data_IF_303844581925
#
_entry.id   IF_303844581925
#
_cell.length_a   1.000
_cell.length_b   1.000
_cell.length_c   1.000
_cell.angle_alpha   90.00
_cell.angle_beta   90.00
_cell.angle_gamma   90.00
#
_symmetry.space_group_name_H-M   'P 1'
#
loop_
_entity.id
_entity.type
_entity.pdbx_description
1 polymer ?
#
# COMPACT_ATOMS: atom_id res chain seq x y z
N UNK A 1 18.42 10.18 2.85
CA UNK A 1 17.96 9.14 2.20
C UNK A 1 16.94 7.69 3.19
N UNK A 2 18.09 6.95 4.09
CA UNK A 2 17.78 6.00 5.23
C UNK A 2 16.91 6.41 5.56
N UNK A 3 16.58 7.56 6.43
CA UNK A 3 15.60 7.86 7.19
C UNK A 3 14.82 8.13 6.34
N UNK A 4 14.04 8.57 5.02
CA UNK A 4 13.18 8.58 4.05
C UNK A 4 12.77 7.20 3.80
N UNK A 5 13.60 6.51 3.68
CA UNK A 5 13.05 5.08 2.87
C UNK A 5 12.65 4.21 4.69
N UNK A 6 12.90 4.48 5.69
CA UNK A 6 12.67 3.98 6.98
C UNK A 6 10.83 4.72 6.95
N UNK A 7 11.32 5.87 6.78
CA UNK A 7 9.78 6.24 7.16
C UNK A 7 8.36 5.66 6.10
N UNK A 8 8.83 5.65 4.94
CA UNK A 8 8.44 5.18 3.37
C UNK A 8 7.65 3.87 3.92
N UNK A 9 8.92 2.73 4.24
CA UNK A 9 8.42 1.38 4.94
C UNK A 9 7.55 1.47 5.86
N UNK A 10 7.29 2.87 6.74
CA UNK A 10 6.47 2.59 8.20
C UNK A 10 4.75 2.94 7.15
N UNK A 11 4.76 3.58 6.22
CA UNK A 11 3.28 3.74 6.20
C UNK A 11 2.75 2.36 5.44
N UNK A 12 3.91 1.89 4.21
CA UNK A 12 3.49 0.91 4.11
C UNK A 12 3.28 -0.01 4.54
N UNK A 13 3.98 -0.47 5.78
CA UNK A 13 3.16 -0.87 6.72
C UNK A 13 1.91 -1.29 7.53
N UNK A 14 1.80 0.26 7.81
CA UNK A 14 0.52 0.86 8.27
C UNK A 14 -0.92 0.76 8.05
N UNK A 15 -0.31 0.92 6.09
CA UNK A 15 -1.49 0.77 5.10
C UNK A 15 -2.04 -1.00 5.19
N UNK A 16 -0.77 -1.57 5.43
CA UNK A 16 -0.95 -3.27 5.40
C UNK A 16 -1.57 -3.47 7.01
N UNK A 17 -1.57 -3.59 7.60
CA UNK A 17 -2.23 -3.56 8.67
C UNK A 17 -3.68 -3.05 8.48
N UNK A 18 -3.63 -1.92 8.09
CA UNK A 18 -5.09 -1.19 7.88
C UNK A 18 -6.19 -2.26 7.05
N UNK A 19 -5.63 -2.38 6.17
CA UNK A 19 -5.99 -3.69 5.27
C UNK A 19 -6.61 -5.17 5.80
N UNK A 20 -5.98 -5.58 6.49
CA UNK A 20 -6.11 -6.97 7.05
C UNK A 20 -7.17 -6.20 8.57
N UNK A 21 -6.89 -5.19 9.34
CA UNK A 21 -8.42 -4.71 9.71
C UNK A 21 -9.19 -5.11 9.11
N UNK A 22 -9.43 -4.56 8.01
CA UNK A 22 -10.51 -4.46 6.60
C UNK A 22 -11.22 -5.52 6.26
N UNK A 23 -9.95 -6.68 5.91
CA UNK A 23 -10.24 -8.23 5.72
C UNK A 23 -11.23 -8.64 6.64
N UNK A 24 -10.41 -8.41 7.98
CA UNK A 24 -11.40 -9.25 9.52
C UNK A 24 -12.74 -9.04 9.21
N UNK A 25 -13.31 -7.28 9.26
CA UNK A 25 -14.62 -6.92 8.78
C UNK A 25 -15.44 -7.26 7.87
N UNK A 26 -15.06 -7.37 6.39
CA UNK A 26 -15.54 -8.19 5.65
C UNK A 26 -15.68 -10.00 5.86
N UNK A 27 -14.80 -10.38 6.32
CA UNK A 27 -14.80 -11.82 6.87
C UNK A 27 -16.33 -12.27 8.10
N UNK A 28 -16.30 -11.68 8.63
CA UNK A 28 -17.28 -11.20 9.81
C UNK A 28 -18.54 -11.07 9.33
N UNK A 29 -18.21 -10.62 8.41
CA UNK A 29 -19.75 -9.91 7.30
C UNK A 29 -20.43 -10.99 6.30
N UNK A 30 -19.53 -11.54 5.69
CA UNK A 30 -19.25 -12.32 4.78
C UNK A 30 -20.13 -11.58 3.48
N UNK A 31 -19.21 -10.41 3.62
CA UNK A 31 -19.88 -9.57 2.02
C UNK A 31 -19.34 -9.51 0.78
N UNK A 32 -18.25 -10.17 0.72
CA UNK A 32 -16.81 -9.90 -0.48
C UNK A 32 -16.52 -11.31 -0.86
N UNK A 33 -15.84 -11.59 -2.21
CA UNK A 33 -15.54 -12.90 -2.75
C UNK A 33 -13.82 -13.08 -1.74
N UNK A 34 -14.10 -14.33 -1.33
CA UNK A 34 -13.41 -14.94 -0.22
C UNK A 34 -11.88 -14.97 -1.20
N UNK A 35 -11.47 -15.19 -2.84
CA UNK A 35 -10.88 -15.55 -3.53
C UNK A 35 -9.51 -14.03 -3.07
N UNK A 36 -10.29 -12.88 -3.12
CA UNK A 36 -9.98 -11.51 -3.54
C UNK A 36 -9.51 -11.29 -1.99
N UNK A 37 -10.17 -11.37 -0.93
CA UNK A 37 -10.20 -11.47 0.33
C UNK A 37 -8.49 -11.87 0.82
N UNK A 38 -9.17 -13.53 0.06
CA UNK A 38 -7.05 -14.15 0.60
C UNK A 38 -6.34 -13.40 0.19
N UNK A 39 -6.11 -13.35 -1.39
CA UNK A 39 -4.80 -12.38 -2.08
C UNK A 39 -4.57 -11.14 -1.32
N UNK A 40 -5.45 -10.33 -1.29
CA UNK A 40 -5.43 -8.95 -0.04
C UNK A 40 -4.65 -9.16 0.58
N UNK A 41 -5.15 -10.30 1.64
CA UNK A 41 -4.27 -10.46 3.34
C UNK A 41 -2.89 -11.23 2.85
N UNK A 42 -2.69 -12.30 1.78
CA UNK A 42 -1.88 -12.28 1.54
C UNK A 42 -0.20 -10.92 0.99
N UNK A 43 -0.87 -10.37 0.20
CA UNK A 43 -0.13 -9.22 -0.12
C UNK A 43 0.23 -8.16 0.90
N UNK A 44 -0.49 -7.85 1.70
CA UNK A 44 -0.68 -7.56 2.78
C UNK A 44 0.51 -7.81 3.36
N UNK A 45 0.72 -9.10 3.86
CA UNK A 45 1.49 -10.05 4.82
C UNK A 45 3.59 -9.99 4.31
N UNK A 46 2.80 -10.16 2.96
CA UNK A 46 4.01 -9.85 1.77
C UNK A 46 4.96 -8.66 1.92
N UNK A 47 3.89 -7.44 1.37
CA UNK A 47 4.04 -6.31 1.85
C UNK A 47 5.35 -5.78 2.94
N UNK A 48 4.45 -6.50 4.20
CA UNK A 48 5.05 -5.88 5.62
C UNK A 48 6.40 -7.06 5.61
N UNK A 49 6.61 -8.05 5.26
CA UNK A 49 8.04 -9.02 4.68
C UNK A 49 9.07 -8.16 4.16
N UNK A 50 8.58 -7.62 2.84
CA UNK A 50 9.73 -6.58 2.31
C UNK A 50 9.76 -5.69 2.80
N UNK A 51 9.34 -4.98 3.37
CA UNK A 51 9.67 -3.56 4.62
C UNK A 51 10.04 -3.83 5.34
N UNK A 52 10.35 -4.88 6.22
CA UNK A 52 11.11 -5.32 7.23
C UNK A 52 12.42 -5.75 6.72
N UNK A 53 12.63 -5.86 5.46
CA UNK A 53 14.44 -5.85 4.78
C UNK A 53 14.87 -4.66 4.73
N UNK A 54 15.85 -5.15 5.75
CA UNK A 54 16.89 -3.37 5.97
C UNK A 54 17.79 -3.31 4.89
N UNK A 55 17.92 -3.77 3.59
CA UNK A 55 18.68 -3.48 2.75
C UNK A 55 18.06 -2.43 1.73
N UNK A 56 18.65 -1.51 1.23
CA UNK A 56 18.33 -0.24 0.34
C UNK A 56 18.91 -0.95 -1.01
N UNK A 57 18.39 -1.24 -1.95
CA UNK A 57 19.20 -1.51 -3.59
C UNK A 57 17.41 -1.30 -4.21
N UNK A 58 18.41 -1.20 -5.35
CA UNK A 58 17.25 -1.05 -6.67
C UNK A 58 16.08 -2.63 -6.46
N UNK A 59 16.69 -3.63 -6.08
CA UNK A 59 15.44 -4.96 -6.05
C UNK A 59 14.53 -4.91 -5.07
N UNK A 60 15.01 -4.43 -3.83
CA UNK A 60 14.49 -4.41 -2.35
C UNK A 60 13.42 -3.12 -2.70
N UNK A 61 13.68 -2.33 -3.67
CA UNK A 61 12.81 -0.79 -3.54
C UNK A 61 11.84 -1.96 -4.32
N UNK A 62 12.26 -2.34 -5.91
CA UNK A 62 11.21 -2.73 -6.58
C UNK A 62 10.14 -4.05 -6.16
N UNK A 63 10.71 -4.90 -5.09
CA UNK A 63 9.68 -5.91 -4.33
C UNK A 63 8.92 -4.67 -3.75
N UNK A 64 9.40 -3.98 -3.21
CA UNK A 64 8.49 -3.26 -1.79
C UNK A 64 6.73 -2.79 -3.03
N UNK A 65 7.73 -2.08 -4.12
CA UNK A 65 6.56 -1.74 -5.63
C UNK A 65 5.91 -2.50 -5.89
N UNK A 66 6.46 -3.84 -6.19
CA UNK A 66 5.49 -4.84 -6.76
C UNK A 66 4.46 -5.43 -5.62
N UNK A 67 4.95 -5.66 -4.30
CA UNK A 67 4.03 -6.07 -3.62
C UNK A 67 2.80 -4.83 -3.20
N UNK A 68 3.33 -3.86 -3.17
CA UNK A 68 2.13 -2.58 -2.94
C UNK A 68 1.12 -2.50 -3.69
N UNK A 69 1.74 -2.53 -5.08
CA UNK A 69 0.73 -2.57 -6.60
C UNK A 69 -0.23 -3.93 -6.33
N UNK A 70 0.06 -4.89 -5.87
CA UNK A 70 -0.97 -6.34 -5.73
C UNK A 70 -1.54 -6.44 -4.96
N UNK A 71 -1.38 -5.72 -3.98
CA UNK A 71 -2.51 -5.00 -3.02
C UNK A 71 -3.17 -4.28 -3.23
N UNK A 72 -2.70 -3.23 -4.01
CA UNK A 72 -3.75 -2.57 -4.48
C UNK A 72 -4.65 -3.04 -5.44
N UNK A 73 -4.63 -4.14 -6.42
CA UNK A 73 -5.37 -4.25 -7.49
C UNK A 73 -6.07 -5.42 -6.83
N UNK A 74 -5.94 -6.15 -5.66
CA UNK A 74 -7.29 -6.74 -5.36
C UNK A 74 -8.20 -5.95 -4.32
N UNK A 75 -7.30 -4.84 -3.27
CA UNK A 75 -8.10 -3.78 -2.66
C UNK A 75 -8.86 -2.84 -3.32
N UNK A 76 -8.86 -2.81 -4.83
CA UNK A 76 -9.20 -2.26 -5.23
C UNK A 76 -11.13 -3.08 -6.14
N UNK A 77 -10.34 -3.82 -6.14
CA UNK A 77 -11.48 -4.98 -6.47
C UNK A 77 -12.76 -5.27 -5.26
N UNK A 78 -12.14 -5.40 -4.62
CA UNK A 78 -12.84 -5.63 -3.05
C UNK A 78 -13.83 -4.53 -2.65
N UNK A 79 -13.27 -3.14 -2.80
CA UNK A 79 -13.92 -2.29 -2.92
C UNK A 79 -14.72 -2.04 -4.01
N UNK A 80 -15.02 -2.32 -5.32
CA UNK A 80 -15.58 -1.86 -6.70
C UNK A 80 -16.69 -3.15 -5.94
N UNK A 81 -16.67 -4.27 -5.62
CA UNK A 81 -17.78 -5.15 -5.33
C UNK A 81 -18.47 -4.72 -4.35
N UNK A 82 -18.12 -4.22 -3.28
CA UNK A 82 -18.39 -3.97 -2.13
C UNK A 82 -19.39 -2.48 -2.57
N UNK A 83 -19.14 -1.58 -3.23
CA UNK A 83 -19.71 -0.26 -3.60
C UNK A 83 -21.49 -1.25 -4.74
N UNK A 84 -20.77 -1.94 -5.44
CA UNK A 84 -21.79 -2.67 -6.33
C UNK A 84 -22.88 -2.89 -5.49
N UNK A 85 -22.72 -3.48 -4.69
CA UNK A 85 -23.45 -4.50 -3.89
C UNK A 85 -23.78 -3.55 -2.27
N UNK A 86 -24.16 -2.05 -2.44
CA UNK A 86 -24.24 -1.24 -1.49
C UNK A 86 -23.95 -1.20 -0.19
N UNK A 87 -23.15 -2.46 0.13
CA UNK A 87 -22.37 -2.82 1.18
C UNK A 87 -21.83 -2.23 2.33
N UNK A 88 -21.42 -0.88 1.90
CA UNK A 88 -20.29 -0.27 2.55
C UNK A 88 -20.65 0.65 3.91
N UNK A 89 -21.91 0.68 4.35
CA UNK A 89 -22.27 1.99 5.46
C UNK A 89 -21.57 1.20 6.32
N UNK A 90 -21.04 0.54 7.40
CA UNK A 90 -20.75 -0.56 8.57
C UNK A 90 -19.33 -0.35 8.02
N UNK A 91 -18.51 0.24 7.46
CA UNK A 91 -17.23 0.52 6.75
C UNK A 91 -16.47 1.96 6.73
N UNK A 92 -17.49 2.90 6.77
CA UNK A 92 -17.22 4.15 6.27
C UNK A 92 -15.70 4.57 6.86
N UNK A 93 -15.48 4.54 8.41
CA UNK A 93 -14.28 4.88 8.93
C UNK A 93 -12.84 3.80 9.22
N UNK A 94 -13.04 2.53 8.43
CA UNK A 94 -11.62 2.10 7.64
C UNK A 94 -11.53 2.29 5.96
N UNK A 95 -12.61 2.56 5.75
CA UNK A 95 -12.21 3.58 4.23
C UNK A 95 -11.20 5.24 4.10
N UNK A 96 -11.57 5.69 5.34
CA UNK A 96 -11.32 6.87 5.60
C UNK A 96 -9.62 7.06 5.81
N UNK A 97 -9.63 5.57 7.04
CA UNK A 97 -8.27 5.47 7.60
C UNK A 97 -7.54 5.07 5.72
N UNK A 98 -7.93 4.02 5.21
CA UNK A 98 -7.50 4.14 3.97
C UNK A 98 -6.48 4.83 3.30
N UNK A 99 -8.31 5.81 3.02
CA UNK A 99 -7.69 7.23 2.01
C UNK A 99 -6.75 7.86 2.82
N UNK A 100 -6.48 7.84 3.76
CA UNK A 100 -5.74 8.71 4.31
C UNK A 100 -4.41 7.99 4.48
N UNK A 101 -4.18 6.79 4.78
CA UNK A 101 -2.86 6.33 4.26
C UNK A 101 -2.28 6.00 3.40
N UNK A 102 -3.08 6.49 1.81
CA UNK A 102 -2.24 6.35 0.40
C UNK A 102 -2.05 7.57 0.39
N UNK A 103 -2.86 8.78 1.00
CA UNK A 103 -2.54 9.93 1.11
C UNK A 103 -1.05 10.63 1.41
N UNK A 104 -0.86 9.65 2.87
CA UNK A 104 0.61 10.09 3.29
C UNK A 104 1.90 8.89 2.53
N UNK A 105 1.10 7.63 1.68
CA UNK A 105 1.96 6.89 0.96
C UNK A 105 3.04 8.19 -0.32
N UNK A 106 1.80 9.10 -0.85
CA UNK A 106 1.94 9.36 -2.16
C UNK A 106 3.12 10.24 -1.30
N UNK A 107 2.79 11.32 -0.55
CA UNK A 107 3.55 12.58 -0.10
C UNK A 107 5.10 11.86 0.26
N UNK A 108 4.92 10.68 0.95
CA UNK A 108 6.33 10.29 1.60
C UNK A 108 7.18 9.64 0.15
N UNK A 109 6.68 9.24 -0.67
CA UNK A 109 7.08 8.78 -2.08
C UNK A 109 7.54 10.03 -2.59
N UNK A 110 7.01 11.14 -2.95
CA UNK A 110 7.32 12.33 -3.14
C UNK A 110 8.40 12.62 -2.44
N UNK A 111 8.73 12.75 -1.20
CA UNK A 111 9.69 13.34 -0.45
C UNK A 111 10.63 12.39 -0.65
N UNK A 112 10.56 10.85 -1.13
CA UNK A 112 12.04 9.80 -0.97
C UNK A 112 12.35 10.05 -2.29
N UNK A 113 11.26 10.36 -3.62
CA UNK A 113 11.80 10.60 -4.61
C UNK A 113 12.83 11.70 -5.11
N UNK A 114 12.52 12.72 -4.53
CA UNK A 114 12.98 14.20 -4.50
C UNK A 114 13.99 14.12 -3.97
N UNK A 115 14.62 13.63 -2.95
CA UNK A 115 15.67 13.36 -2.37
C UNK A 115 16.71 12.42 -2.71
N UNK A 116 16.41 10.98 -3.27
CA UNK A 116 17.02 10.58 -4.14
C UNK A 116 17.62 11.39 -5.53
N UNK A 117 16.84 12.19 -6.28
CA UNK A 117 17.16 13.22 -7.05
C UNK A 117 18.30 14.17 -6.98
N UNK A 118 18.09 14.43 -5.72
CA UNK A 118 19.20 15.33 -5.27
C UNK A 118 20.19 14.60 -4.49
N UNK A 119 20.38 13.63 -5.01
CA UNK A 119 21.63 12.57 -4.29
C UNK A 119 22.22 12.22 -5.34
N UNK A 120 21.85 12.42 -6.72
CA UNK A 120 22.03 12.03 -7.84
C UNK A 120 22.06 9.85 -7.72
N UNK A 121 21.38 9.63 -7.11
CA UNK A 121 21.28 8.11 -6.55
C UNK A 121 19.65 7.57 -7.59
N UNK A 122 20.46 6.54 -8.61
CA UNK A 122 18.67 6.16 -9.25
C UNK A 122 18.33 5.06 -9.07
N UNK A 123 17.81 5.02 -7.42
CA UNK A 123 16.85 4.21 -7.12
C UNK A 123 15.66 4.97 -6.72
N UNK A 124 14.83 5.11 -7.50
CA UNK A 124 13.97 5.78 -7.49
C UNK A 124 12.25 5.02 -7.29
N UNK A 125 11.75 5.13 -6.73
CA UNK A 125 10.03 4.28 -6.43
C UNK A 125 9.81 4.66 -7.38
N UNK A 126 9.10 5.42 -8.19
CA UNK A 126 8.56 6.13 -9.20
C UNK A 126 10.06 7.13 -10.29
N UNK A 127 9.45 6.54 -11.72
CA UNK A 127 10.31 7.89 -12.48
C UNK A 127 9.31 9.33 -11.95
N UNK A 128 9.43 10.51 -11.84
CA UNK A 128 8.96 11.76 -11.53
C UNK A 128 8.93 11.94 -12.69
N UNK A 129 7.39 11.79 -13.76
CA UNK A 129 6.96 12.58 -14.95
C UNK A 129 7.48 14.17 -14.69
N UNK A 130 8.14 14.66 -15.07
CA UNK A 130 8.54 15.49 -15.51
C UNK A 130 7.26 16.26 -16.07
N UNK A 131 5.88 16.74 -15.62
CA UNK A 131 4.80 17.69 -16.90
C UNK A 131 5.56 18.79 -17.58
N UNK A 132 5.88 18.41 -18.67
CA UNK A 132 6.18 19.65 -19.54
C UNK A 132 4.82 20.14 -20.18
#
# INVERSE_FOLDING_TARGET
MKKNWKNLKGEFIHKSEIVLKFKSILDTSKKSDESDLNKTELYAKELIRECENKKINKESINNVKLKNDSLNIYLVRILVNLESDMRLKSSEEILDELTLSEQDIFTKISDYNLICQNSNNQELLFPIKNID
#
